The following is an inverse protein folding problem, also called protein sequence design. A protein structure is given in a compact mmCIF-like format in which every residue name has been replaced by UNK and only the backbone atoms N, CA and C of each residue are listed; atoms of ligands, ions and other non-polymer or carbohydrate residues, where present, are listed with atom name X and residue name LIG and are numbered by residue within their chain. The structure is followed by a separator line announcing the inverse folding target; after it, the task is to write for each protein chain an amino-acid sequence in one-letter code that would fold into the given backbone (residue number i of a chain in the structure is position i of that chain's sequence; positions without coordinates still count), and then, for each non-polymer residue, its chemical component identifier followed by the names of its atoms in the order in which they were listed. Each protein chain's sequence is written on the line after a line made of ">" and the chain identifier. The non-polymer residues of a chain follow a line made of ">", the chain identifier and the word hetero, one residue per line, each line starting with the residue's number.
data_IF_765875905551
#
_entry.id   IF_765875905551
#
_cell.length_a   1.000
_cell.length_b   1.000
_cell.length_c   1.000
_cell.angle_alpha   90.00
_cell.angle_beta   90.00
_cell.angle_gamma   90.00
#
_symmetry.space_group_name_H-M   'P 1'
#
loop_
_entity.id
_entity.type
_entity.pdbx_description
1 polymer ?
#
# COMPACT_ATOMS: atom_id res chain seq x y z
N UNK A 1 37.70 12.06 63.82
CA UNK A 1 37.81 11.59 65.40
C UNK A 1 38.69 10.47 65.22
N UNK A 2 38.86 10.24 66.96
CA UNK A 2 39.81 9.29 66.51
C UNK A 2 39.95 9.01 68.45
N UNK A 3 39.85 7.51 69.01
CA UNK A 3 39.33 7.14 70.00
C UNK A 3 40.52 7.65 71.08
N UNK A 4 40.22 8.01 72.21
CA UNK A 4 41.40 8.07 73.45
C UNK A 4 42.70 6.68 73.31
N UNK A 5 43.49 7.51 73.38
CA UNK A 5 44.78 6.73 73.55
C UNK A 5 45.79 6.81 74.80
N UNK A 6 45.23 7.24 75.49
CA UNK A 6 45.70 7.36 77.02
C UNK A 6 46.17 5.95 77.33
N UNK A 7 47.48 6.13 77.97
CA UNK A 7 47.59 4.75 78.88
C UNK A 7 46.87 4.41 79.92
N UNK A 8 46.00 4.91 80.52
CA UNK A 8 44.76 4.59 81.18
C UNK A 8 43.45 4.09 80.12
N UNK A 9 43.13 4.31 79.29
CA UNK A 9 42.19 4.10 78.20
C UNK A 9 41.64 2.63 78.36
N UNK A 10 40.26 2.39 78.33
CA UNK A 10 40.34 0.81 78.40
C UNK A 10 40.69 0.05 77.16
N UNK A 11 40.62 -1.21 76.89
CA UNK A 11 41.47 -1.95 75.51
C UNK A 11 39.83 -2.34 74.98
N UNK A 12 38.74 -2.21 75.22
CA UNK A 12 37.48 -2.52 74.68
C UNK A 12 36.59 -1.35 75.07
N UNK A 13 35.21 -0.94 74.59
CA UNK A 13 34.04 -0.33 75.01
C UNK A 13 33.67 -0.96 76.22
N UNK A 14 33.64 0.16 77.46
CA UNK A 14 32.98 -0.80 78.74
C UNK A 14 31.62 -1.62 78.68
N UNK A 15 30.88 -2.33 79.25
CA UNK A 15 29.31 -2.07 79.04
C UNK A 15 28.74 -1.00 79.86
N UNK A 16 28.16 -0.36 79.67
CA UNK A 16 27.20 1.04 80.23
C UNK A 16 26.83 0.53 81.46
N UNK A 17 26.96 1.38 81.87
CA UNK A 17 25.77 1.40 83.48
C UNK A 17 23.92 1.37 82.74
N UNK A 18 23.31 0.70 84.06
CA UNK A 18 22.15 0.36 83.53
C UNK A 18 21.43 1.81 83.83
N UNK A 19 20.37 2.01 82.44
CA UNK A 19 19.42 2.90 81.83
C UNK A 19 18.95 3.56 83.06
N UNK A 20 18.84 4.66 83.65
CA UNK A 20 18.38 5.57 84.36
C UNK A 20 17.07 6.27 83.80
N UNK A 21 16.61 7.41 84.66
CA UNK A 21 15.40 8.08 84.28
C UNK A 21 15.75 9.20 83.01
N UNK A 22 15.63 9.57 82.21
CA UNK A 22 16.22 10.48 81.36
C UNK A 22 15.87 11.65 82.01
N UNK A 23 16.85 13.08 81.82
CA UNK A 23 16.61 14.26 82.18
C UNK A 23 17.65 14.87 81.52
N UNK A 24 18.16 16.26 82.06
CA UNK A 24 18.73 17.14 81.37
C UNK A 24 20.36 17.57 82.40
N UNK A 25 21.30 18.55 81.55
CA UNK A 25 22.64 18.34 82.22
C UNK A 25 21.50 19.91 83.23
N UNK A 26 22.62 19.65 84.76
CA UNK A 26 22.38 20.53 85.35
C UNK A 26 23.93 21.40 85.96
N UNK A 27 23.89 22.34 86.39
CA UNK A 27 24.93 22.99 87.35
C UNK A 27 24.81 22.24 88.78
N UNK A 28 23.72 21.71 89.36
CA UNK A 28 23.43 21.94 90.23
C UNK A 28 22.50 22.94 91.21
N UNK A 29 22.22 23.01 92.20
CA UNK A 29 21.81 24.36 93.21
C UNK A 29 22.23 24.04 94.55
N UNK A 30 22.88 24.00 95.27
CA UNK A 30 23.13 23.84 96.44
C UNK A 30 22.36 24.66 97.48
N UNK A 31 21.34 25.50 97.12
CA UNK A 31 20.73 25.91 97.81
C UNK A 31 19.43 25.10 98.17
N UNK A 32 18.89 24.45 97.50
CA UNK A 32 18.51 23.30 96.91
C UNK A 32 18.74 22.01 96.74
N UNK A 33 20.17 21.60 97.24
CA UNK A 33 20.26 20.73 97.28
C UNK A 33 20.41 19.44 95.88
N UNK A 34 20.53 20.40 95.14
CA UNK A 34 20.63 19.49 93.49
C UNK A 34 21.61 19.39 93.30
N UNK A 35 22.47 18.27 93.21
CA UNK A 35 23.86 18.20 92.77
C UNK A 35 24.08 18.66 91.51
N UNK A 36 25.06 18.51 91.08
CA UNK A 36 25.04 18.84 89.82
C UNK A 36 25.42 17.44 88.75
N UNK A 37 25.53 17.67 87.58
CA UNK A 37 25.25 16.74 86.67
C UNK A 37 27.15 15.69 86.48
N UNK A 38 27.61 14.76 86.68
CA UNK A 38 28.66 14.30 86.54
C UNK A 38 28.64 13.87 85.01
N UNK A 39 29.83 14.41 84.09
CA UNK A 39 30.22 13.61 82.98
C UNK A 39 30.79 12.28 82.74
N UNK A 40 29.93 11.14 82.95
CA UNK A 40 30.85 10.03 82.82
C UNK A 40 31.51 9.25 81.55
N UNK A 41 32.21 8.27 81.70
CA UNK A 41 32.31 7.41 80.94
C UNK A 41 31.86 7.09 79.61
N UNK A 42 30.59 6.89 80.09
CA UNK A 42 29.56 6.02 79.33
C UNK A 42 28.81 7.32 78.62
N UNK A 43 28.65 8.55 78.86
CA UNK A 43 28.43 9.72 77.93
C UNK A 43 29.25 10.15 77.18
N UNK A 44 30.83 10.55 77.62
CA UNK A 44 32.15 10.63 76.61
C UNK A 44 32.43 9.57 75.55
N UNK A 45 32.32 8.23 75.99
CA UNK A 45 32.19 7.39 74.98
C UNK A 45 31.01 7.04 74.03
N UNK A 46 29.82 7.77 74.35
CA UNK A 46 28.94 7.43 73.01
C UNK A 46 29.09 8.75 72.22
N UNK A 47 29.07 9.33 72.78
CA UNK A 47 29.85 11.12 71.77
C UNK A 47 30.89 10.50 70.98
N UNK A 48 31.57 9.94 71.63
CA UNK A 48 33.03 9.44 70.60
C UNK A 48 32.76 8.67 69.89
N UNK A 49 32.14 7.24 70.21
CA UNK A 49 31.96 6.37 69.31
C UNK A 49 30.94 6.69 68.21
N UNK A 50 29.79 7.28 68.65
CA UNK A 50 28.84 8.16 67.56
C UNK A 50 29.49 8.75 66.31
N UNK A 51 30.47 9.83 66.80
CA UNK A 51 31.00 10.88 65.95
C UNK A 51 31.88 9.79 65.20
N UNK A 52 32.45 8.43 65.69
CA UNK A 52 33.45 7.44 64.93
C UNK A 52 32.82 6.75 63.86
N UNK A 53 31.45 6.57 64.28
CA UNK A 53 31.09 5.88 63.14
C UNK A 53 30.06 6.26 62.08
N UNK A 54 29.74 8.17 62.33
CA UNK A 54 29.70 8.65 61.47
C UNK A 54 30.93 8.43 60.45
N UNK A 55 32.33 8.67 60.90
CA UNK A 55 33.46 8.56 59.87
C UNK A 55 34.34 7.10 59.53
N UNK A 56 33.46 6.56 60.18
CA UNK A 56 33.74 4.76 59.11
C UNK A 56 32.85 4.83 58.51
N UNK A 57 31.70 5.31 58.55
CA UNK A 57 30.31 4.70 57.65
C UNK A 57 30.67 5.64 56.54
N UNK A 58 31.41 6.86 56.31
CA UNK A 58 31.61 7.80 55.30
C UNK A 58 32.89 6.56 54.66
N UNK A 59 33.71 6.00 55.08
CA UNK A 59 34.58 5.26 54.64
C UNK A 59 35.84 5.55 54.87
N UNK A 60 36.02 6.93 55.72
CA UNK A 60 36.67 7.31 56.17
C UNK A 60 37.58 6.97 57.26
N UNK A 61 39.57 6.40 57.05
CA UNK A 61 39.90 5.84 57.98
C UNK A 61 40.37 6.93 59.13
N UNK A 62 39.91 6.60 60.74
CA UNK A 62 40.69 7.32 61.99
C UNK A 62 41.86 7.35 61.64
N UNK A 63 41.88 9.21 61.92
CA UNK A 63 43.32 9.69 62.20
C UNK A 63 43.54 10.68 63.46
N UNK A 64 44.58 10.67 63.99
CA UNK A 64 44.62 11.62 65.42
C UNK A 64 44.68 12.62 64.66
N UNK A 65 46.13 13.28 63.71
CA UNK A 65 45.82 14.21 63.15
C UNK A 65 45.41 15.04 62.53
N UNK A 66 44.05 14.65 61.61
CA UNK A 66 43.22 14.96 61.03
C UNK A 66 41.95 15.64 61.86
N UNK A 67 41.71 17.27 61.80
CA UNK A 67 40.60 17.90 62.51
C UNK A 67 39.35 18.34 62.16
N UNK A 68 39.07 17.97 61.01
CA UNK A 68 37.94 18.06 59.91
C UNK A 68 37.09 16.39 59.43
N UNK A 69 37.48 15.64 60.32
CA UNK A 69 37.41 14.10 59.65
C UNK A 69 35.49 14.09 59.98
N UNK A 70 34.27 14.61 60.94
CA UNK A 70 33.29 14.82 60.81
C UNK A 70 32.82 15.39 59.78
N UNK A 71 33.27 16.56 59.06
CA UNK A 71 32.93 17.26 57.90
C UNK A 71 33.57 16.43 57.03
N UNK A 72 34.57 16.17 56.24
CA UNK A 72 34.79 15.42 55.55
C UNK A 72 33.55 13.95 55.32
N UNK A 73 33.57 13.51 56.33
CA UNK A 73 32.56 12.57 56.11
C UNK A 73 30.82 12.78 56.31
N UNK A 74 30.32 13.97 56.61
CA UNK A 74 28.98 14.32 56.79
C UNK A 74 29.22 14.77 54.71
N UNK A 75 30.34 15.40 54.60
CA UNK A 75 30.36 15.92 52.76
C UNK A 75 30.37 14.65 52.23
N UNK A 76 30.94 13.70 52.08
CA UNK A 76 30.95 12.23 51.44
C UNK A 76 29.15 11.61 51.81
N UNK A 77 28.95 11.74 53.09
CA UNK A 77 27.38 10.84 53.39
C UNK A 77 26.60 11.80 52.37
N UNK A 78 27.00 13.19 52.06
CA UNK A 78 26.19 14.35 51.37
C UNK A 78 25.96 13.82 49.84
N UNK A 79 26.83 13.36 49.58
CA UNK A 79 27.01 13.07 48.25
C UNK A 79 27.07 11.21 47.93
N UNK A 80 27.05 10.69 48.71
CA UNK A 80 26.82 9.30 48.51
C UNK A 80 25.12 8.84 48.24
N UNK A 81 24.93 8.36 47.20
CA UNK A 81 23.29 8.26 47.22
C UNK A 81 22.58 6.46 47.76
N UNK A 82 22.33 6.28 48.41
CA UNK A 82 21.81 4.67 48.94
C UNK A 82 21.17 4.07 47.77
N UNK A 83 21.62 2.92 46.87
CA UNK A 83 21.11 2.31 46.35
C UNK A 83 20.41 1.28 46.77
N UNK A 84 19.05 1.21 46.58
CA UNK A 84 18.44 0.27 47.30
C UNK A 84 18.26 -1.31 45.76
N UNK A 85 18.50 -2.64 46.28
CA UNK A 85 18.21 -3.61 45.53
C UNK A 85 16.76 -3.62 45.58
N UNK A 86 16.48 -3.91 44.14
CA UNK A 86 15.39 -4.02 43.89
C UNK A 86 15.20 -6.03 44.25
N UNK A 87 14.03 -6.16 45.10
CA UNK A 87 13.80 -7.68 45.65
C UNK A 87 12.11 -7.86 45.30
N UNK A 88 11.58 -7.57 44.20
CA UNK A 88 10.20 -7.89 43.86
C UNK A 88 10.36 -8.75 42.68
N UNK A 89 9.27 -8.68 41.93
CA UNK A 89 9.02 -9.18 40.32
C UNK A 89 9.02 -7.98 39.36
N UNK A 90 9.22 -8.62 38.01
CA UNK A 90 8.51 -7.43 37.12
C UNK A 90 7.29 -6.81 36.97
N UNK A 91 7.28 -5.76 36.67
CA UNK A 91 6.23 -4.76 37.10
C UNK A 91 5.93 -4.46 38.77
N UNK A 92 5.75 -4.94 39.33
CA UNK A 92 6.30 -5.38 40.88
C UNK A 92 7.90 -4.95 41.71
N UNK A 93 7.79 -3.80 42.29
CA UNK A 93 8.87 -3.71 42.38
C UNK A 93 8.57 -3.29 44.19
N UNK A 94 9.69 -3.52 44.63
CA UNK A 94 10.21 -3.30 46.60
C UNK A 94 11.54 -3.53 46.51
N UNK A 95 11.83 -2.23 47.51
CA UNK A 95 13.24 -2.66 48.18
C UNK A 95 13.14 -2.42 49.76
N UNK A 96 14.27 -2.43 50.28
CA UNK A 96 14.20 -2.70 51.70
C UNK A 96 14.94 -1.72 52.05
N UNK A 97 15.44 -0.17 53.30
CA UNK A 97 15.72 0.71 53.45
C UNK A 97 16.31 0.09 54.63
N UNK A 98 17.57 0.75 55.48
CA UNK A 98 17.90 0.74 56.32
C UNK A 98 18.44 2.10 56.89
N UNK A 99 18.01 2.53 58.10
CA UNK A 99 16.44 2.11 58.85
C UNK A 99 15.22 2.06 57.63
N UNK A 100 14.05 1.03 57.88
CA UNK A 100 13.22 0.69 56.85
C UNK A 100 11.61 1.93 57.18
N UNK A 101 11.46 2.27 56.25
CA UNK A 101 10.33 3.55 55.91
C UNK A 101 8.97 3.27 56.29
N UNK A 102 8.49 4.07 57.04
CA UNK A 102 6.77 3.84 58.06
C UNK A 102 5.84 4.51 56.92
N UNK A 103 4.42 4.74 57.22
CA UNK A 103 3.61 5.34 56.78
C UNK A 103 4.16 6.99 56.30
N UNK A 104 4.76 7.39 57.69
CA UNK A 104 4.93 8.60 58.10
C UNK A 104 6.17 9.24 57.59
N UNK A 105 7.04 8.58 56.88
CA UNK A 105 8.45 8.79 56.44
C UNK A 105 8.35 8.83 54.61
N UNK A 106 7.38 7.60 54.14
CA UNK A 106 7.14 7.68 52.60
C UNK A 106 6.17 8.17 52.58
N UNK A 107 6.35 9.95 52.20
CA UNK A 107 5.57 11.03 51.66
C UNK A 107 6.34 11.84 50.45
N UNK A 108 5.84 12.85 50.19
CA UNK A 108 6.11 13.55 48.76
C UNK A 108 7.03 13.86 48.85
N UNK A 109 7.81 14.01 48.07
CA UNK A 109 9.68 14.46 47.77
C UNK A 109 10.26 13.53 48.31
N UNK A 110 10.40 12.09 49.16
CA UNK A 110 11.04 11.06 49.19
C UNK A 110 11.66 10.44 47.90
N UNK A 111 12.98 10.58 48.18
CA UNK A 111 13.58 9.66 46.71
C UNK A 111 14.18 8.37 47.23
N UNK A 112 14.09 7.61 45.90
CA UNK A 112 14.70 5.99 46.53
C UNK A 112 15.49 6.00 44.92
N UNK A 113 16.81 5.66 45.29
CA UNK A 113 17.16 5.18 44.06
C UNK A 113 17.30 3.41 44.19
N UNK A 114 16.89 2.69 42.83
CA UNK A 114 16.71 1.32 43.13
C UNK A 114 17.43 0.60 41.95
N UNK A 115 18.23 -0.32 42.02
CA UNK A 115 18.55 -1.22 41.08
C UNK A 115 17.62 -2.17 40.97
N UNK A 116 16.95 -2.16 39.63
CA UNK A 116 15.98 -2.48 39.09
C UNK A 116 16.92 -4.54 38.15
N UNK A 117 16.09 -4.98 39.33
CA UNK A 117 16.21 -6.56 38.90
C UNK A 117 15.31 -7.40 37.72
N UNK A 118 14.59 -6.63 37.42
CA UNK A 118 13.14 -6.93 36.28
C UNK A 118 13.13 -5.46 35.17
N UNK A 119 12.87 -6.21 33.86
CA UNK A 119 12.47 -4.74 32.73
C UNK A 119 11.10 -4.87 33.11
N UNK A 120 10.83 -4.01 32.88
CA UNK A 120 8.97 -3.55 32.86
C UNK A 120 8.52 -3.93 31.68
N UNK A 121 7.15 -4.16 31.42
CA UNK A 121 6.99 -4.98 30.17
C UNK A 121 5.13 -3.61 30.06
N UNK A 122 4.85 -3.34 31.19
CA UNK A 122 3.65 -2.25 31.27
C UNK A 122 3.52 -1.78 32.68
N UNK A 123 2.31 -1.31 33.21
CA UNK A 123 2.11 -0.80 33.82
C UNK A 123 3.17 -1.43 35.10
N UNK A 124 3.30 -0.69 36.21
CA UNK A 124 4.22 -1.12 37.35
C UNK A 124 4.10 -0.19 38.45
N UNK A 125 4.05 -0.79 39.62
CA UNK A 125 4.40 -0.60 41.19
C UNK A 125 5.28 -0.23 41.91
N UNK A 126 5.38 0.38 43.04
CA UNK A 126 6.78 0.65 43.74
C UNK A 126 5.96 0.21 45.42
N UNK A 127 6.74 -0.71 46.09
CA UNK A 127 6.10 -0.76 47.44
C UNK A 127 7.92 -1.20 48.33
N UNK A 128 7.92 0.14 48.81
CA UNK A 128 9.56 0.40 49.68
C UNK A 128 8.65 -0.14 50.73
N UNK A 129 9.94 -1.23 51.81
CA UNK A 129 9.75 -1.78 53.38
C UNK A 129 8.27 -2.27 53.18
N UNK A 130 7.38 -3.31 52.49
CA UNK A 130 6.20 -3.47 52.75
C UNK A 130 5.05 -2.72 52.47
N UNK A 131 5.13 -1.31 52.52
CA UNK A 131 4.04 -0.68 52.27
C UNK A 131 3.36 -0.52 51.58
N UNK A 132 2.44 -0.24 51.29
CA UNK A 132 1.43 -0.22 50.54
C UNK A 132 1.80 0.38 49.24
N UNK A 133 1.73 -0.85 47.80
CA UNK A 133 1.88 -0.52 46.49
C UNK A 133 1.24 0.61 46.21
N UNK A 134 2.16 1.99 45.30
CA UNK A 134 1.54 3.04 44.88
C UNK A 134 2.23 2.49 42.96
N UNK A 135 1.40 3.00 41.85
CA UNK A 135 1.76 3.08 41.24
C UNK A 135 2.98 3.84 40.49
N UNK A 136 3.88 3.72 39.57
CA UNK A 136 5.05 3.98 38.67
C UNK A 136 4.70 4.61 37.58
N UNK A 137 4.54 6.41 37.53
CA UNK A 137 4.59 6.89 36.29
C UNK A 137 5.83 7.07 35.78
N UNK A 138 5.72 7.72 34.35
CA UNK A 138 7.05 8.27 34.06
C UNK A 138 7.03 9.51 34.19
N UNK A 139 7.71 10.45 33.59
CA UNK A 139 7.92 12.38 33.82
C UNK A 139 6.62 12.65 32.60
N UNK A 140 6.28 11.72 31.95
CA UNK A 140 4.72 12.32 31.16
C UNK A 140 3.43 12.10 32.05
N UNK A 141 3.70 11.52 33.33
CA UNK A 141 2.80 11.31 34.36
C UNK A 141 1.51 10.42 33.40
N UNK A 142 2.37 9.33 33.40
CA UNK A 142 1.52 8.44 33.12
C UNK A 142 1.88 6.82 33.16
N UNK A 143 0.75 5.44 33.70
CA UNK A 143 1.76 4.68 33.48
C UNK A 143 2.80 4.17 32.62
N UNK A 144 3.92 3.55 33.02
CA UNK A 144 4.64 2.74 32.42
C UNK A 144 4.14 1.88 31.15
N UNK A 145 4.69 2.00 30.08
CA UNK A 145 4.34 1.07 29.17
C UNK A 145 5.03 -0.06 28.48
N UNK A 146 6.27 0.07 29.09
CA UNK A 146 7.29 -1.41 29.10
C UNK A 146 8.60 -0.63 28.27
N UNK A 147 9.97 -0.91 28.79
CA UNK A 147 10.95 -0.59 28.61
C UNK A 147 11.59 0.66 29.32
N UNK A 148 10.76 1.59 30.23
CA UNK A 148 11.31 2.47 30.99
C UNK A 148 12.13 1.82 32.33
N UNK A 149 11.57 0.62 32.32
CA UNK A 149 12.48 0.08 33.83
C UNK A 149 13.52 -0.80 33.21
N UNK A 150 15.00 -0.31 32.77
CA UNK A 150 16.23 -1.50 32.35
C UNK A 150 16.67 -2.00 33.62
N UNK A 151 16.42 -3.86 33.26
CA UNK A 151 16.99 -4.73 34.74
C UNK A 151 18.32 -4.26 34.74
N UNK A 152 19.29 -4.50 35.85
CA UNK A 152 20.69 -4.11 36.08
C UNK A 152 21.08 -2.49 36.08
N UNK A 153 19.84 -1.88 35.92
CA UNK A 153 20.24 -0.29 35.51
C UNK A 153 19.63 0.15 36.89
N UNK A 154 20.24 1.17 37.17
CA UNK A 154 19.46 1.95 38.35
C UNK A 154 18.42 3.13 38.12
N UNK A 155 17.33 3.22 39.24
CA UNK A 155 16.08 3.93 38.65
C UNK A 155 15.83 4.95 39.94
N UNK A 156 15.50 6.16 39.51
CA UNK A 156 14.66 7.09 41.02
C UNK A 156 13.64 7.41 40.47
N UNK A 157 13.28 7.04 41.75
CA UNK A 157 12.09 7.35 42.27
C UNK A 157 11.12 8.04 43.01
N UNK A 158 10.17 8.75 42.96
CA UNK A 158 10.47 10.18 43.50
C UNK A 158 8.87 9.67 44.32
N UNK A 159 8.32 10.02 45.19
CA UNK A 159 6.42 9.86 46.18
C UNK A 159 6.30 10.98 45.61
N UNK A 160 4.92 11.24 44.78
CA UNK A 160 4.46 12.93 44.66
C UNK A 160 2.94 12.32 44.69
N UNK A 161 2.32 13.27 45.14
CA UNK A 161 0.75 13.37 45.52
C UNK A 161 0.69 14.41 44.57
N UNK A 162 -0.08 14.38 42.63
CA UNK A 162 -0.46 15.59 42.00
C UNK A 162 -1.76 15.47 41.70
N UNK A 163 -2.29 16.73 42.00
CA UNK A 163 -4.05 17.26 41.60
C UNK A 163 -4.26 16.52 39.79
N UNK A 164 -5.44 15.45 39.64
CA UNK A 164 -5.43 15.48 38.43
C UNK A 164 -4.97 14.14 38.19
N UNK A 165 -4.07 13.93 38.52
CA UNK A 165 -3.08 12.48 38.38
C UNK A 165 -3.58 11.48 39.58
N UNK A 166 -3.73 10.12 38.87
CA UNK A 166 -3.92 9.31 39.69
C UNK A 166 -5.25 9.12 40.29
N UNK A 167 -6.81 10.67 40.17
CA UNK A 167 -7.30 10.83 40.90
C UNK A 167 -7.22 11.27 42.32
N UNK A 168 -5.77 12.25 42.71
CA UNK A 168 -5.70 12.22 43.48
C UNK A 168 -4.67 11.35 44.66
N UNK A 169 -4.66 10.68 43.99
CA UNK A 169 -3.73 9.29 45.09
C UNK A 169 -2.22 9.27 44.68
N UNK A 170 -1.48 8.98 45.55
CA UNK A 170 0.17 9.37 45.52
C UNK A 170 0.39 8.35 44.24
N UNK A 171 1.44 8.63 43.87
CA UNK A 171 2.04 7.91 42.70
C UNK A 171 3.63 7.85 42.72
N UNK A 172 4.65 7.02 42.65
CA UNK A 172 6.03 7.34 41.97
C UNK A 172 6.52 7.66 40.57
N UNK A 173 7.27 8.98 40.78
CA UNK A 173 7.22 9.08 39.32
C UNK A 173 8.79 9.01 39.42
N UNK A 174 9.36 8.26 38.10
CA UNK A 174 10.02 7.63 37.59
C UNK A 174 11.45 9.23 36.93
N UNK A 175 12.16 9.47 37.52
CA UNK A 175 13.04 10.88 36.96
C UNK A 175 14.03 10.32 35.94
N UNK A 176 14.54 9.17 36.76
CA UNK A 176 15.14 8.28 34.97
C UNK A 176 15.46 7.25 35.52
N UNK A 177 16.07 5.94 34.37
CA UNK A 177 16.44 5.05 34.30
C UNK A 177 17.81 4.56 33.33
N UNK A 178 19.17 4.47 33.76
CA UNK A 178 19.95 4.45 33.01
C UNK A 178 19.47 3.61 31.62
N UNK A 179 19.37 4.06 30.39
CA UNK A 179 18.77 2.99 29.21
C UNK A 179 17.69 2.69 29.01
N UNK A 180 16.99 3.33 29.98
CA UNK A 180 15.23 3.35 30.22
C UNK A 180 14.80 4.16 29.00
N UNK A 181 13.68 3.84 28.55
CA UNK A 181 12.69 4.78 27.44
C UNK A 181 11.92 5.78 28.31
N UNK A 182 12.28 6.91 27.40
CA UNK A 182 11.77 8.30 28.19
C UNK A 182 10.05 8.39 27.55
N UNK A 183 9.00 8.41 28.41
CA UNK A 183 7.83 8.87 27.58
C UNK A 183 7.50 9.97 27.42
N UNK A 184 7.26 10.03 26.51
CA UNK A 184 7.23 11.72 25.66
C UNK A 184 5.56 11.97 25.42
N UNK A 185 4.77 12.72 25.94
CA UNK A 185 3.47 13.61 26.16
C UNK A 185 3.20 13.91 24.68
N UNK A 186 1.61 13.47 24.34
CA UNK A 186 0.95 14.30 23.41
C UNK A 186 1.79 15.50 23.06
N UNK A 187 2.11 15.68 21.71
CA UNK A 187 2.71 16.85 21.31
C UNK A 187 1.91 17.87 21.32
N UNK A 188 1.89 19.01 21.45
CA UNK A 188 0.74 20.12 21.29
C UNK A 188 1.34 21.47 21.19
N UNK A 189 3.10 21.53 20.58
CA UNK A 189 3.21 22.51 19.69
C UNK A 189 4.63 22.06 19.03
N UNK A 190 4.81 22.97 18.16
CA UNK A 190 5.54 22.96 17.21
C UNK A 190 6.82 22.33 16.97
N UNK A 191 7.39 22.50 18.74
CA UNK A 191 8.85 22.18 18.87
C UNK A 191 8.87 21.17 20.10
N UNK A 192 7.48 20.42 20.03
CA UNK A 192 7.26 19.27 21.30
C UNK A 192 7.74 17.68 20.11
N UNK A 193 8.38 17.01 20.67
CA UNK A 193 8.74 15.54 20.29
C UNK A 193 7.26 14.80 20.19
N UNK A 194 7.22 14.03 18.94
CA UNK A 194 5.79 13.52 18.21
C UNK A 194 5.63 12.06 19.18
N UNK A 195 5.16 11.49 19.19
CA UNK A 195 4.66 10.30 19.79
C UNK A 195 4.50 9.34 18.67
N UNK A 196 5.00 8.33 18.41
CA UNK A 196 4.88 6.95 18.09
C UNK A 196 2.98 7.49 17.09
N UNK A 197 2.23 6.49 18.62
CA UNK A 197 0.75 7.63 17.38
C UNK A 197 0.29 8.79 17.21
N UNK A 198 0.31 9.43 17.30
CA UNK A 198 0.45 11.06 16.64
C UNK A 198 1.05 10.82 15.38
N UNK A 199 2.37 10.42 15.01
CA UNK A 199 3.24 10.18 13.87
C UNK A 199 2.05 8.94 13.01
N UNK A 200 1.69 7.94 13.88
CA UNK A 200 1.09 6.75 12.70
C UNK A 200 0.21 7.41 12.38
N UNK A 201 -1.07 8.73 13.39
CA UNK A 201 -1.87 9.30 12.94
C UNK A 201 -1.94 9.86 11.83
N UNK A 202 -0.92 10.91 11.85
CA UNK A 202 -0.65 11.62 10.88
C UNK A 202 0.05 11.18 9.70
N UNK A 203 0.94 9.52 9.41
CA UNK A 203 0.82 9.13 8.38
C UNK A 203 -0.42 8.06 7.58
N UNK A 204 -1.25 7.82 8.33
CA UNK A 204 -2.35 7.08 8.17
C UNK A 204 -3.56 8.18 7.63
N UNK A 205 -3.27 9.45 7.94
CA UNK A 205 -4.04 10.38 7.15
C UNK A 205 -3.60 10.97 5.77
N UNK A 206 -1.81 10.51 5.68
CA UNK A 206 -1.31 10.52 4.57
C UNK A 206 -1.75 9.13 3.08
N UNK A 207 -2.06 7.81 4.04
CA UNK A 207 -2.33 6.90 3.60
C UNK A 207 -3.90 6.69 4.19
N UNK A 208 -5.13 6.79 2.86
CA UNK A 208 -6.06 7.55 3.05
C UNK A 208 -7.30 6.53 2.88
N UNK A 209 -7.73 6.88 3.77
CA UNK A 209 -9.24 6.04 4.07
C UNK A 209 -10.18 6.67 2.39
N UNK A 210 -9.60 7.96 2.46
CA UNK A 210 -10.03 8.77 1.13
C UNK A 210 -9.33 9.09 -0.21
N UNK A 211 -9.86 8.44 -1.23
CA UNK A 211 -8.44 8.98 -2.73
C UNK A 211 -8.18 10.40 -2.83
N UNK A 212 -6.85 10.66 -2.02
CA UNK A 212 -7.01 11.90 -1.92
C UNK A 212 -6.35 12.30 -3.17
N UNK A 213 -7.07 13.52 -3.75
CA UNK A 213 -6.49 14.24 -4.88
C UNK A 213 -5.32 14.91 -4.59
N UNK A 214 -4.23 14.45 -5.17
CA UNK A 214 -2.83 14.83 -5.12
C UNK A 214 -2.76 15.92 -6.59
N UNK A 215 -2.46 17.03 -6.61
CA UNK A 215 -1.99 18.04 -7.63
C UNK A 215 -0.79 17.11 -8.37
N UNK A 216 0.75 16.81 -7.92
CA UNK A 216 1.70 16.40 -8.65
C UNK A 216 2.39 15.48 -7.47
N UNK A 217 2.64 14.15 -7.59
CA UNK A 217 3.29 13.18 -7.13
C UNK A 217 4.89 12.01 -7.53
N UNK A 218 5.74 12.87 -6.73
CA UNK A 218 7.01 12.64 -7.41
C UNK A 218 7.86 11.52 -6.60
N UNK A 219 7.86 10.24 -6.93
CA UNK A 219 8.83 9.51 -6.09
C UNK A 219 10.48 9.29 -6.36
N UNK A 220 11.38 9.48 -6.14
CA UNK A 220 12.67 9.96 -5.98
C UNK A 220 13.30 8.44 -6.02
N UNK A 221 12.52 7.23 -5.47
CA UNK A 221 13.39 6.11 -5.48
C UNK A 221 12.13 4.83 -4.71
N UNK A 222 11.88 3.92 -5.08
CA UNK A 222 11.23 3.16 -5.08
C UNK A 222 9.72 2.85 -5.66
N UNK A 223 9.34 1.92 -5.82
CA UNK A 223 7.76 1.84 -6.29
C UNK A 223 6.51 2.27 -5.08
N UNK A 224 5.52 2.75 -5.84
CA UNK A 224 4.26 2.61 -4.91
C UNK A 224 3.83 1.57 -5.48
N UNK A 225 3.35 1.07 -4.01
CA UNK A 225 2.06 0.02 -3.63
C UNK A 225 1.10 0.67 -2.64
N UNK A 226 -0.02 0.55 -3.36
CA UNK A 226 -1.34 1.04 -2.88
C UNK A 226 -2.42 -0.58 -2.63
N UNK A 227 -2.25 -1.06 -1.01
CA UNK A 227 -3.21 -2.25 -0.54
C UNK A 227 -4.17 -1.60 -0.61
N UNK A 228 -5.04 -0.80 -0.42
CA UNK A 228 -5.92 0.05 -0.27
C UNK A 228 -6.75 1.43 0.02
N UNK A 229 -7.52 1.50 -1.32
CA UNK A 229 -7.86 2.96 -1.99
C UNK A 229 -7.32 2.88 -3.40
N UNK A 230 -8.07 3.70 -4.57
CA UNK A 230 -7.19 4.30 -5.52
C UNK A 230 -6.59 5.61 -5.35
N UNK A 231 -5.11 5.87 -6.57
CA UNK A 231 -4.47 7.16 -6.72
C UNK A 231 -5.39 8.28 -7.51
N UNK A 232 -5.83 9.33 -6.97
CA UNK A 232 -6.52 10.44 -8.12
C UNK A 232 -5.13 11.66 -8.05
N UNK A 233 -4.97 11.52 -9.49
CA UNK A 233 -3.64 12.08 -9.53
C UNK A 233 -4.11 13.26 -10.78
N UNK A 234 -3.96 14.73 -10.51
CA UNK A 234 -5.04 15.49 -11.09
C UNK A 234 -3.75 16.60 -12.50
N UNK A 235 -2.81 16.53 -11.57
CA UNK A 235 -0.89 17.24 -12.61
C UNK A 235 -0.61 15.86 -13.36
N UNK A 236 0.70 15.59 -12.95
CA UNK A 236 1.86 14.91 -13.42
C UNK A 236 2.03 13.83 -12.14
N UNK A 237 2.44 12.51 -12.71
CA UNK A 237 2.85 11.13 -11.87
C UNK A 237 4.27 10.68 -12.46
N UNK A 238 5.30 11.11 -11.62
CA UNK A 238 6.48 10.40 -12.49
C UNK A 238 6.67 9.97 -11.22
N UNK A 239 7.17 8.38 -12.06
CA UNK A 239 8.28 7.27 -11.19
C UNK A 239 9.33 7.17 -11.67
N UNK A 240 10.74 7.35 -10.92
CA UNK A 240 11.78 7.46 -11.48
C UNK A 240 12.86 6.24 -10.46
N UNK A 241 12.38 5.14 -11.64
CA UNK A 241 13.03 3.62 -10.77
C UNK A 241 11.99 2.77 -9.95
N UNK A 242 11.06 2.40 -10.55
CA UNK A 242 10.31 1.51 -9.84
C UNK A 242 8.87 1.56 -10.95
N UNK A 243 8.13 0.47 -10.52
CA UNK A 243 6.58 -0.02 -10.65
C UNK A 243 5.55 0.94 -9.84
N UNK A 244 4.53 1.14 -11.18
CA UNK A 244 3.73 1.40 -10.11
C UNK A 244 2.44 0.00 -9.95
N UNK A 245 2.21 -0.37 -9.13
CA UNK A 245 1.31 -1.78 -8.82
C UNK A 245 0.00 -1.01 -8.18
N UNK A 246 -1.57 -1.18 -8.80
CA UNK A 246 -2.47 -1.01 -8.37
C UNK A 246 -3.30 -1.90 -8.22
N UNK A 247 -3.84 -2.55 -6.84
CA UNK A 247 -4.82 -4.11 -6.56
C UNK A 247 -6.19 -3.19 -7.51
N UNK A 248 -6.68 -2.21 -7.46
CA UNK A 248 -7.92 -1.60 -8.01
C UNK A 248 -7.65 -0.50 -8.95
N UNK A 249 -9.14 0.18 -9.42
CA UNK A 249 -9.50 0.86 -10.25
C UNK A 249 -8.48 1.72 -10.20
N UNK A 250 -7.76 2.51 -11.18
CA UNK A 250 -7.00 3.94 -11.53
C UNK A 250 -7.57 5.00 -12.45
N UNK A 251 -7.53 6.24 -12.04
CA UNK A 251 -7.62 7.24 -12.86
C UNK A 251 -6.74 8.27 -12.74
N UNK A 252 -5.76 8.57 -14.28
CA UNK A 252 -4.95 9.53 -14.50
C UNK A 252 -5.66 10.80 -14.96
N UNK A 253 -5.84 11.73 -14.93
CA UNK A 253 -5.98 13.35 -15.72
C UNK A 253 -5.21 13.64 -16.16
N UNK A 254 -3.71 13.39 -16.27
CA UNK A 254 -2.37 13.70 -16.60
C UNK A 254 -1.56 13.15 -17.20
N UNK A 255 -0.34 13.79 -17.32
CA UNK A 255 0.69 12.72 -18.30
C UNK A 255 1.40 12.21 -16.83
N UNK A 256 1.74 10.69 -17.61
CA UNK A 256 1.95 9.62 -16.59
C UNK A 256 3.42 9.07 -17.55
N UNK A 257 4.49 9.65 -16.94
CA UNK A 257 5.93 9.57 -16.89
C UNK A 257 6.52 8.66 -16.16
N UNK A 258 6.87 7.07 -16.31
CA UNK A 258 7.43 6.17 -15.70
C UNK A 258 8.27 5.74 -16.74
N UNK A 259 9.76 4.94 -15.68
CA UNK A 259 10.96 4.11 -16.50
C UNK A 259 10.28 2.61 -15.86
N UNK A 260 9.44 2.37 -15.49
CA UNK A 260 8.80 0.88 -15.27
C UNK A 260 7.83 0.64 -15.86
N UNK A 261 6.99 -0.95 -15.00
CA UNK A 261 5.67 -0.97 -15.65
C UNK A 261 4.59 -0.59 -14.73
N UNK A 262 3.23 -0.15 -15.49
CA UNK A 262 1.88 -0.05 -15.10
C UNK A 262 1.61 -0.94 -15.07
N UNK A 263 1.13 -1.92 -13.67
CA UNK A 263 0.04 -3.03 -13.90
C UNK A 263 -1.18 -2.50 -12.93
N UNK A 264 -2.51 -2.15 -13.84
CA UNK A 264 -3.75 -1.96 -12.90
C UNK A 264 -4.59 -3.26 -12.81
N UNK A 265 -4.87 -4.50 -11.59
CA UNK A 265 -5.69 -5.19 -11.76
C UNK A 265 -7.16 -4.66 -12.00
N UNK A 266 -7.88 -3.94 -11.46
CA UNK A 266 -9.24 -3.64 -12.27
C UNK A 266 -8.68 -2.81 -13.61
N UNK A 267 -9.95 -1.83 -13.43
CA UNK A 267 -10.18 -0.92 -14.62
C UNK A 267 -9.25 0.52 -14.54
N UNK A 268 -8.32 0.39 -15.75
CA UNK A 268 -7.97 1.46 -15.57
C UNK A 268 -8.75 2.64 -16.53
N UNK A 269 -8.77 3.71 -16.39
CA UNK A 269 -9.07 4.91 -17.27
C UNK A 269 -7.80 5.43 -17.68
N UNK A 270 -7.74 5.64 -18.72
CA UNK A 270 -6.38 6.77 -19.42
C UNK A 270 -7.31 7.73 -20.27
N UNK A 271 -6.81 9.25 -19.77
CA UNK A 271 -7.50 10.09 -19.72
C UNK A 271 -8.81 10.53 -19.99
N UNK A 272 -9.65 10.50 -19.18
CA UNK A 272 -11.11 10.72 -18.73
C UNK A 272 -11.54 12.71 -19.32
N UNK A 273 -10.25 13.02 -20.05
CA UNK A 273 -10.31 14.76 -20.01
C UNK A 273 -10.29 15.18 -21.59
N UNK A 274 -10.37 14.11 -22.15
CA UNK A 274 -10.58 14.24 -23.64
C UNK A 274 -9.29 14.90 -24.43
N UNK A 275 -7.95 14.75 -23.74
CA UNK A 275 -6.75 15.74 -24.46
C UNK A 275 -6.18 14.24 -25.90
N UNK A 276 -6.78 13.19 -25.25
CA UNK A 276 -5.87 12.41 -26.03
C UNK A 276 -4.69 11.81 -25.62
N UNK A 277 -4.82 10.19 -25.20
CA UNK A 277 -3.74 9.55 -24.86
C UNK A 277 -2.66 9.15 -26.04
N UNK A 278 -1.81 9.78 -26.32
CA UNK A 278 -0.59 8.41 -27.03
C UNK A 278 -0.04 7.59 -27.14
N UNK A 279 0.20 6.61 -27.52
CA UNK A 279 1.40 5.33 -27.47
C UNK A 279 1.78 5.19 -28.43
N UNK A 280 3.27 6.44 -27.92
CA UNK A 280 4.06 6.35 -29.12
C UNK A 280 4.92 4.85 -29.17
N UNK A 281 4.29 3.68 -29.03
CA UNK A 281 4.95 2.51 -29.18
C UNK A 281 3.53 1.56 -29.65
N UNK A 282 3.57 -0.10 -29.23
CA UNK A 282 2.82 -0.83 -29.60
C UNK A 282 1.32 -0.43 -28.39
N UNK A 283 0.58 -0.94 -28.62
CA UNK A 283 -0.40 -1.11 -27.26
C UNK A 283 -0.52 -2.23 -27.68
N UNK A 284 -0.91 -3.39 -26.53
CA UNK A 284 -1.30 -4.78 -26.12
C UNK A 284 -2.03 -4.75 -25.38
N UNK A 285 -3.44 -5.10 -26.06
CA UNK A 285 -4.75 -4.97 -25.16
C UNK A 285 -5.27 -6.45 -25.16
N UNK A 286 -5.32 -7.06 -24.06
CA UNK A 286 -5.63 -8.88 -24.20
C UNK A 286 -6.87 -9.23 -24.56
N UNK A 287 -7.61 -8.39 -24.60
CA UNK A 287 -8.88 -8.60 -24.72
C UNK A 287 -9.71 -8.03 -25.95
N UNK A 288 -11.29 -7.73 -26.22
CA UNK A 288 -11.75 -6.86 -27.10
C UNK A 288 -11.22 -5.73 -26.55
N UNK A 289 -11.05 -4.63 -27.99
CA UNK A 289 -10.99 -2.94 -28.31
C UNK A 289 -12.49 -3.01 -28.69
N UNK A 290 -13.53 -1.87 -27.57
CA UNK A 290 -14.89 -1.45 -27.95
C UNK A 290 -14.06 0.19 -28.29
N UNK A 291 -14.28 0.37 -29.70
CA UNK A 291 -14.45 1.69 -29.65
C UNK A 291 -15.17 2.11 -30.28
N UNK A 292 -15.80 3.25 -29.66
CA UNK A 292 -17.64 4.11 -29.58
C UNK A 292 -17.03 5.25 -29.90
N UNK A 293 -17.38 5.19 -31.47
CA UNK A 293 -16.98 6.11 -32.31
C UNK A 293 -16.58 6.62 -33.78
N UNK A 294 -15.54 7.38 -34.34
CA UNK A 294 -14.71 7.57 -35.62
C UNK A 294 -13.45 6.69 -34.82
N UNK A 295 -13.30 5.36 -35.36
CA UNK A 295 -12.16 4.88 -35.55
C UNK A 295 -10.97 5.06 -36.81
N UNK A 296 -9.94 5.71 -36.57
CA UNK A 296 -9.28 5.94 -37.72
C UNK A 296 -7.85 5.18 -37.53
N UNK A 297 -8.07 3.92 -38.53
CA UNK A 297 -6.34 3.51 -38.70
C UNK A 297 -5.58 3.84 -40.00
N UNK A 298 -4.57 4.87 -40.15
CA UNK A 298 -4.07 4.76 -41.07
C UNK A 298 -2.72 4.75 -40.90
N UNK A 299 -2.26 3.54 -42.53
CA UNK A 299 -0.77 2.99 -42.74
C UNK A 299 -0.60 3.62 -43.85
N UNK A 300 0.99 3.70 -43.40
CA UNK A 300 1.47 4.91 -44.32
C UNK A 300 1.96 4.12 -46.03
N UNK A 301 1.69 3.10 -46.60
CA UNK A 301 1.63 2.63 -47.39
C UNK A 301 0.95 1.12 -48.08
N UNK A 302 1.21 0.20 -47.31
CA UNK A 302 0.17 -0.81 -47.16
C UNK A 302 0.44 -1.45 -45.74
N UNK A 303 -1.60 -1.51 -45.06
CA UNK A 303 -1.40 -2.01 -43.85
C UNK A 303 -2.04 -3.13 -44.04
N UNK A 304 -2.30 -3.91 -43.23
CA UNK A 304 -3.38 -5.22 -42.86
C UNK A 304 -3.63 -6.00 -40.94
N UNK A 305 -4.65 -6.20 -41.04
CA UNK A 305 -5.25 -6.63 -39.69
C UNK A 305 -3.93 -7.94 -39.82
N UNK A 306 -3.60 -8.34 -38.74
CA UNK A 306 -3.43 -10.02 -38.85
C UNK A 306 -3.67 -10.40 -37.42
N UNK A 307 -3.52 -11.52 -36.81
CA UNK A 307 -3.89 -12.35 -35.65
C UNK A 307 -2.33 -13.03 -35.49
N UNK A 308 -1.41 -12.30 -34.68
CA UNK A 308 -0.75 -13.29 -34.31
C UNK A 308 -0.38 -13.63 -32.75
N UNK A 309 -0.88 -13.93 -32.08
CA UNK A 309 0.13 -14.08 -30.20
C UNK A 309 1.44 -13.79 -30.07
N UNK A 310 1.22 -12.49 -28.76
CA UNK A 310 1.89 -11.70 -28.94
C UNK A 310 3.78 -11.88 -29.54
N UNK A 311 4.38 -11.28 -30.30
CA UNK A 311 5.51 -11.03 -30.96
C UNK A 311 5.29 -10.71 -32.18
N UNK A 312 6.62 -9.61 -32.70
CA UNK A 312 6.78 -9.00 -33.84
C UNK A 312 6.69 -10.10 -35.42
N UNK A 313 5.81 -10.21 -35.76
CA UNK A 313 5.87 -11.04 -37.21
C UNK A 313 6.46 -10.43 -38.29
N UNK A 314 7.34 -10.96 -38.09
CA UNK A 314 8.40 -10.85 -39.23
C UNK A 314 8.18 -11.69 -40.95
N UNK A 315 6.89 -11.94 -40.59
CA UNK A 315 6.56 -12.54 -41.53
C UNK A 315 4.52 -12.48 -41.64
N UNK A 316 4.31 -11.57 -43.17
CA UNK A 316 2.83 -11.87 -43.12
C UNK A 316 1.86 -13.08 -43.44
N UNK A 317 1.02 -13.19 -42.68
CA UNK A 317 0.09 -14.07 -42.63
C UNK A 317 -1.44 -13.26 -42.80
N UNK A 318 -2.25 -13.67 -43.49
CA UNK A 318 -3.63 -13.19 -43.94
C UNK A 318 -4.37 -13.34 -43.11
N UNK A 319 -5.25 -12.35 -42.41
CA UNK A 319 -6.48 -13.21 -41.64
C UNK A 319 -7.29 -13.11 -43.12
N UNK A 320 -8.38 -13.96 -43.04
CA UNK A 320 -9.64 -13.68 -43.25
C UNK A 320 -10.82 -12.49 -42.93
N UNK A 321 -10.99 -11.25 -42.66
CA UNK A 321 -12.01 -10.42 -42.42
C UNK A 321 -12.63 -10.32 -43.36
N UNK A 322 -14.50 -10.63 -42.33
CA UNK A 322 -15.64 -10.06 -43.23
C UNK A 322 -15.53 -8.16 -42.51
N UNK A 323 -15.95 -7.83 -43.40
CA UNK A 323 -16.79 -6.18 -42.96
C UNK A 323 -18.19 -6.67 -43.05
N UNK A 324 -18.89 -6.30 -41.68
CA UNK A 324 -20.51 -6.36 -41.37
C UNK A 324 -20.58 -4.52 -41.29
N UNK A 325 -21.24 -4.39 -41.89
CA UNK A 325 -21.45 -2.74 -41.74
C UNK A 325 -22.92 -2.11 -42.29
N UNK A 326 -23.47 -1.43 -41.25
CA UNK A 326 -25.22 -1.14 -41.05
C UNK A 326 -25.37 -0.26 -41.91
N UNK A 327 -24.15 0.88 -43.26
CA UNK A 327 -24.06 1.76 -43.54
C UNK A 327 -23.50 2.02 -45.01
N UNK A 328 -22.94 0.38 -45.12
CA UNK A 328 -22.36 0.21 -46.33
C UNK A 328 -21.11 0.47 -46.14
N UNK A 329 -19.71 0.32 -46.91
CA UNK A 329 -18.97 -0.16 -47.19
C UNK A 329 -17.91 0.85 -48.56
N UNK A 330 -17.40 2.30 -48.52
CA UNK A 330 -16.53 2.81 -49.24
C UNK A 330 -15.75 2.52 -49.51
N UNK A 331 -15.11 2.14 -50.36
CA UNK A 331 -13.73 2.18 -50.96
C UNK A 331 -13.06 2.86 -51.90
N UNK A 332 -12.14 3.39 -52.37
CA UNK A 332 -11.57 3.95 -53.56
C UNK A 332 -11.41 2.86 -54.40
N UNK A 333 -11.07 1.87 -54.18
CA UNK A 333 -10.78 0.39 -54.89
C UNK A 333 -10.81 -0.31 -54.14
N UNK A 334 -10.94 -1.64 -55.09
CA UNK A 334 -11.20 -3.07 -54.75
C UNK A 334 -9.97 -3.71 -55.25
N UNK A 335 -9.02 -4.12 -54.60
CA UNK A 335 -8.02 -5.12 -55.48
C UNK A 335 -8.31 -6.35 -54.73
N UNK A 336 -8.80 -7.20 -55.91
CA UNK A 336 -8.80 -8.58 -56.20
C UNK A 336 -7.45 -9.34 -56.13
N UNK A 337 -7.19 -10.87 -55.50
CA UNK A 337 -6.02 -11.34 -56.06
C UNK A 337 -6.37 -12.25 -57.44
N UNK A 338 -5.78 -12.03 -58.80
CA UNK A 338 -6.14 -12.55 -59.89
C UNK A 338 -4.72 -13.22 -61.10
N UNK A 339 -3.76 -13.13 -59.95
CA UNK A 339 -2.31 -13.60 -60.49
C UNK A 339 -2.60 -15.20 -61.36
N UNK A 340 -2.02 -15.17 -62.58
CA UNK A 340 -2.11 -16.11 -63.41
C UNK A 340 -1.43 -17.40 -62.73
N UNK A 341 -0.34 -16.97 -61.68
CA UNK A 341 0.45 -17.93 -60.96
C UNK A 341 0.33 -18.84 -60.24
N UNK A 342 -1.34 -18.10 -59.74
CA UNK A 342 -1.94 -19.00 -58.58
C UNK A 342 -3.48 -19.46 -59.15
N UNK A 343 -3.29 -19.68 -60.41
CA UNK A 343 -4.54 -20.14 -60.87
C UNK A 343 -3.98 -21.76 -61.76
N UNK A 344 -4.58 -22.51 -61.38
CA UNK A 344 -4.58 -23.81 -62.42
C UNK A 344 -5.85 -24.44 -63.38
N UNK A 345 -6.05 -25.05 -64.70
CA UNK A 345 -7.19 -25.38 -65.07
C UNK A 345 -7.53 -24.15 -65.84
N UNK A 346 -7.13 -23.37 -66.30
CA UNK A 346 -7.84 -22.08 -67.21
C UNK A 346 -8.59 -22.07 -68.17
N UNK A 347 -9.55 -22.46 -68.13
CA UNK A 347 -10.76 -22.68 -69.51
C UNK A 347 -11.91 -21.24 -70.03
N UNK A 348 -11.97 -21.24 -70.93
CA UNK A 348 -12.91 -20.35 -72.07
C UNK A 348 -14.53 -20.24 -71.08
N UNK A 349 -14.83 -19.69 -70.27
CA UNK A 349 -16.52 -19.65 -69.98
C UNK A 349 -17.41 -20.17 -70.99
N UNK A 350 -18.36 -20.95 -70.56
CA UNK A 350 -19.34 -21.88 -71.94
C UNK A 350 -20.20 -20.64 -71.79
N UNK A 351 -20.21 -20.58 -72.80
CA UNK A 351 -21.38 -19.60 -73.33
C UNK A 351 -22.61 -19.77 -73.49
N UNK A 352 -22.94 -21.28 -73.19
CA UNK A 352 -24.18 -21.98 -73.13
C UNK A 352 -24.66 -21.77 -71.82
N UNK A 353 -23.81 -22.08 -71.26
CA UNK A 353 -24.03 -22.01 -69.41
C UNK A 353 -24.48 -20.45 -68.72
N UNK A 354 -23.19 -19.71 -69.93
CA UNK A 354 -23.52 -18.22 -69.23
C UNK A 354 -24.92 -17.52 -69.58
N UNK A 355 -25.11 -17.96 -70.86
CA UNK A 355 -26.35 -17.69 -71.66
C UNK A 355 -27.84 -17.87 -71.07
N UNK A 356 -27.19 -19.77 -70.32
CA UNK A 356 -28.68 -19.50 -69.31
C UNK A 356 -28.82 -18.83 -67.86
N UNK A 357 -27.48 -18.42 -67.68
CA UNK A 357 -27.73 -17.89 -66.11
C UNK A 357 -28.71 -16.86 -66.71
N UNK A 358 -28.24 -15.95 -67.36
CA UNK A 358 -28.55 -14.66 -67.99
C UNK A 358 -30.21 -14.86 -68.74
N UNK A 359 -30.65 -15.91 -69.19
CA UNK A 359 -31.80 -16.08 -69.41
C UNK A 359 -32.80 -16.50 -68.17
N UNK A 360 -32.32 -17.42 -67.26
CA UNK A 360 -33.26 -17.71 -65.79
C UNK A 360 -33.10 -16.68 -65.03
N UNK A 361 -32.06 -15.92 -64.20
CA UNK A 361 -31.76 -15.11 -63.11
C UNK A 361 -32.46 -13.34 -63.88
N UNK A 362 -33.47 -13.37 -63.19
CA UNK A 362 -34.17 -11.72 -63.39
C UNK A 362 -33.70 -11.18 -62.63
N UNK A 363 -32.96 -9.55 -62.73
CA UNK A 363 -32.50 -8.74 -61.84
C UNK A 363 -33.99 -7.82 -61.62
N UNK A 364 -34.05 -7.60 -60.39
CA UNK A 364 -35.13 -7.20 -59.47
C UNK A 364 -35.09 -6.01 -58.71
N UNK A 365 -36.07 -5.20 -58.52
CA UNK A 365 -36.58 -4.40 -57.64
C UNK A 365 -37.22 -4.63 -56.56
N UNK A 366 -36.35 -4.17 -55.56
CA UNK A 366 -37.19 -4.56 -54.04
C UNK A 366 -36.51 -3.73 -52.45
N UNK A 367 -37.94 -3.65 -51.84
CA UNK A 367 -37.81 -3.23 -50.87
C UNK A 367 -37.01 -3.71 -49.54
N UNK A 368 -35.73 -3.93 -49.19
CA UNK A 368 -34.18 -4.16 -48.42
C UNK A 368 -34.81 -3.91 -47.06
N UNK A 369 -35.89 -4.60 -46.36
CA UNK A 369 -35.79 -3.73 -44.79
C UNK A 369 -36.55 -2.10 -44.81
N UNK A 370 -37.66 -1.93 -45.94
CA UNK A 370 -38.01 -0.83 -46.13
C UNK A 370 -36.74 0.45 -47.07
N UNK A 371 -35.86 0.10 -47.54
CA UNK A 371 -34.88 0.55 -48.74
C UNK A 371 -35.25 0.52 -49.54
N UNK A 372 -35.44 0.95 -51.28
CA UNK A 372 -35.31 0.91 -51.91
C UNK A 372 -33.94 0.16 -52.61
N UNK A 373 -33.76 -0.95 -53.36
CA UNK A 373 -32.88 -1.27 -54.24
C UNK A 373 -32.94 -2.34 -54.87
N UNK A 374 -31.93 -2.12 -55.87
CA UNK A 374 -32.04 -3.28 -57.09
C UNK A 374 -30.68 -4.46 -56.74
N UNK A 375 -31.45 -5.48 -57.78
CA UNK A 375 -30.06 -6.79 -57.38
C UNK A 375 -30.90 -8.10 -57.62
N UNK A 376 -30.16 -8.93 -57.69
CA UNK A 376 -30.78 -10.50 -57.92
C UNK A 376 -31.01 -10.82 -56.16
N UNK A 377 -32.35 -11.95 -56.53
CA UNK A 377 -32.53 -12.60 -55.65
C UNK A 377 -31.67 -14.13 -55.28
N UNK A 378 -31.15 -14.43 -54.08
CA UNK A 378 -30.28 -15.08 -53.76
C UNK A 378 -30.86 -16.81 -53.94
N UNK A 379 -31.60 -17.12 -53.74
CA UNK A 379 -32.65 -18.11 -53.89
C UNK A 379 -32.89 -18.06 -55.54
N UNK A 380 -33.01 -16.86 -56.56
CA UNK A 380 -33.19 -17.72 -57.46
C UNK A 380 -31.80 -17.61 -58.63
N UNK A 381 -30.69 -17.05 -58.48
CA UNK A 381 -29.37 -17.22 -58.38
C UNK A 381 -29.21 -18.93 -58.04
N UNK A 382 -29.49 -19.24 -56.58
CA UNK A 382 -28.78 -20.83 -56.19
C UNK A 382 -29.65 -21.63 -57.16
N UNK A 383 -31.34 -21.12 -57.79
CA UNK A 383 -31.91 -22.32 -58.41
C UNK A 383 -31.44 -22.49 -59.58
N UNK A 384 -30.76 -21.49 -60.28
CA UNK A 384 -30.42 -21.02 -61.92
C UNK A 384 -28.84 -22.43 -61.73
N UNK A 385 -27.82 -22.34 -60.91
CA UNK A 385 -26.76 -22.96 -60.65
C UNK A 385 -26.81 -24.49 -59.72
N UNK A 386 -26.94 -25.29 -61.43
CA UNK A 386 -27.06 -26.29 -61.48
C UNK A 386 -25.58 -27.61 -61.42
N UNK A 387 -24.69 -26.98 -59.88
CA UNK A 387 -23.66 -27.50 -59.66
C UNK A 387 -22.49 -27.08 -60.22
N UNK A 388 -22.47 -26.03 -61.47
CA UNK A 388 -21.39 -25.66 -61.92
C UNK A 388 -21.01 -24.21 -62.19
N UNK A 389 -21.64 -23.51 -61.56
CA UNK A 389 -21.17 -21.87 -61.04
C UNK A 389 -21.06 -22.24 -59.10
N UNK A 390 -20.70 -23.42 -58.98
CA UNK A 390 -20.51 -23.20 -57.25
C UNK A 390 -20.36 -22.22 -56.48
N UNK A 391 -20.35 -21.24 -57.07
CA UNK A 391 -19.27 -19.95 -55.82
C UNK A 391 -20.21 -18.69 -56.14
N UNK A 392 -21.21 -18.94 -56.70
CA UNK A 392 -21.79 -17.23 -56.86
C UNK A 392 -22.73 -16.81 -55.58
N UNK A 393 -23.38 -17.88 -54.09
CA UNK A 393 -23.57 -18.25 -53.34
C UNK A 393 -22.92 -18.39 -51.97
N UNK A 394 -22.94 -17.58 -50.92
CA UNK A 394 -22.48 -17.48 -49.62
C UNK A 394 -23.39 -17.28 -48.43
N UNK A 395 -23.64 -18.10 -47.35
CA UNK A 395 -24.57 -17.74 -46.16
C UNK A 395 -23.78 -17.12 -45.29
N UNK A 396 -24.18 -16.56 -44.12
CA UNK A 396 -24.16 -15.45 -42.93
C UNK A 396 -24.89 -15.90 -42.35
N UNK A 397 -24.59 -16.74 -41.04
CA UNK A 397 -25.14 -16.50 -39.77
C UNK A 397 -26.04 -15.92 -39.29
N UNK A 398 -27.57 -15.55 -39.08
CA UNK A 398 -28.37 -14.50 -38.55
C UNK A 398 -29.29 -15.36 -37.86
N UNK A 399 -29.96 -14.98 -36.44
CA UNK A 399 -30.85 -15.30 -35.88
C UNK A 399 -31.52 -14.74 -36.16
N UNK A 400 -32.90 -15.82 -36.09
CA UNK A 400 -34.54 -15.61 -36.21
C UNK A 400 -34.64 -15.49 -37.32
N UNK A 401 -34.12 -16.02 -38.43
CA UNK A 401 -34.37 -16.34 -40.04
C UNK A 401 -35.33 -17.59 -39.63
N UNK A 402 -36.77 -17.92 -40.39
CA UNK A 402 -37.33 -19.13 -39.83
C UNK A 402 -36.94 -19.71 -41.61
N UNK A 403 -36.66 -21.36 -42.16
CA UNK A 403 -36.74 -22.20 -42.43
C UNK A 403 -37.65 -21.68 -43.87
N UNK A 404 -37.25 -21.64 -45.08
CA UNK A 404 -38.68 -21.91 -46.47
C UNK A 404 -37.44 -22.49 -47.37
N UNK A 405 -38.48 -23.36 -47.51
CA UNK A 405 -38.77 -24.12 -48.61
C UNK A 405 -39.53 -23.93 -50.28
N UNK A 406 -39.03 -23.54 -51.22
CA UNK A 406 -39.43 -23.15 -51.94
C UNK A 406 -39.76 -24.36 -53.05
N UNK A 407 -41.23 -24.10 -53.89
CA UNK A 407 -41.80 -24.97 -54.80
C UNK A 407 -41.16 -25.76 -55.52
N UNK A 408 -39.87 -25.80 -55.79
CA UNK A 408 -38.78 -26.39 -56.44
C UNK A 408 -38.34 -27.11 -55.44
N UNK A 409 -38.04 -27.01 -54.08
CA UNK A 409 -37.50 -28.28 -53.25
C UNK A 409 -36.32 -27.35 -53.13
N UNK A 410 -36.22 -26.36 -53.74
CA UNK A 410 -34.83 -25.20 -53.09
C UNK A 410 -35.09 -24.81 -51.43
N UNK A 411 -33.99 -24.88 -50.37
CA UNK A 411 -33.83 -24.58 -49.34
C UNK A 411 -32.98 -23.37 -48.78
N UNK A 412 -33.81 -22.83 -48.29
CA UNK A 412 -33.09 -21.39 -47.13
C UNK A 412 -33.04 -21.93 -46.06
N UNK A 413 -31.80 -22.45 -45.46
CA UNK A 413 -31.74 -22.79 -43.80
C UNK A 413 -32.28 -21.94 -42.85
N UNK A 414 -32.72 -22.56 -42.24
CA UNK A 414 -33.02 -21.42 -41.12
C UNK A 414 -31.67 -20.70 -40.44
N UNK A 415 -31.47 -19.80 -40.10
CA UNK A 415 -30.38 -18.85 -39.06
C UNK A 415 -29.47 -19.00 -39.89
N UNK A 416 -29.86 -18.56 -41.22
CA UNK A 416 -28.48 -18.07 -42.75
C UNK A 416 -29.48 -16.82 -43.32
N UNK A 417 -29.02 -16.20 -43.45
CA UNK A 417 -29.03 -15.03 -44.63
C UNK A 417 -28.09 -15.46 -45.93
N UNK A 418 -28.71 -15.74 -47.23
CA UNK A 418 -28.23 -16.00 -48.15
C UNK A 418 -27.41 -14.50 -49.16
N UNK A 419 -26.23 -14.73 -49.35
CA UNK A 419 -25.34 -13.54 -49.95
C UNK A 419 -25.07 -13.56 -51.80
N UNK A 420 -25.32 -13.83 -52.44
CA UNK A 420 -24.72 -13.09 -53.76
C UNK A 420 -23.15 -12.36 -54.25
N UNK A 421 -22.34 -13.20 -54.48
CA UNK A 421 -20.94 -13.14 -55.34
C UNK A 421 -21.19 -12.58 -56.23
N UNK A 422 -21.55 -10.75 -56.83
CA UNK A 422 -21.32 -9.82 -57.64
C UNK A 422 -20.19 -9.67 -58.54
N UNK A 423 -19.15 -10.01 -57.62
CA UNK A 423 -17.80 -10.25 -58.51
C UNK A 423 -17.77 -11.64 -59.64
N UNK A 424 -17.94 -12.37 -59.10
CA UNK A 424 -18.12 -13.78 -60.39
C UNK A 424 -19.22 -13.76 -60.79
N UNK A 425 -20.40 -12.82 -61.12
CA UNK A 425 -21.09 -12.48 -61.86
C UNK A 425 -20.63 -11.80 -62.98
N UNK A 426 -19.92 -10.40 -63.06
CA UNK A 426 -19.29 -9.29 -63.98
C UNK A 426 -18.75 -10.48 -64.97
N UNK A 427 -18.06 -11.56 -65.03
CA UNK A 427 -17.31 -12.35 -66.21
C UNK A 427 -18.18 -13.33 -67.04
N UNK A 428 -19.71 -13.73 -66.36
CA UNK A 428 -20.66 -14.32 -66.71
C UNK A 428 -21.77 -13.41 -68.05
N UNK A 429 -21.60 -12.11 -67.25
CA UNK A 429 -22.45 -11.34 -68.19
C UNK A 429 -21.49 -10.96 -69.31
N UNK A 430 -19.86 -10.65 -69.04
CA UNK A 430 -19.02 -10.39 -70.54
C UNK A 430 -18.91 -11.36 -71.06
N UNK A 431 -19.32 -12.93 -70.99
CA UNK A 431 -19.06 -13.78 -72.03
C UNK A 431 -20.41 -14.16 -73.01
N UNK A 432 -21.54 -13.48 -71.75
CA UNK A 432 -22.68 -13.25 -73.16
C UNK A 432 -22.97 -12.38 -73.73
N UNK A 433 -22.29 -10.86 -73.18
CA UNK A 433 -22.22 -9.62 -74.62
C UNK A 433 -20.99 -10.32 -75.80
N UNK A 434 -19.83 -10.76 -75.54
CA UNK A 434 -19.13 -11.28 -76.29
C UNK A 434 -20.19 -12.28 -77.22
N UNK A 435 -20.66 -12.90 -77.35
CA UNK A 435 -21.41 -13.53 -78.02
C UNK A 435 -22.94 -12.93 -78.08
N UNK A 436 -22.83 -11.90 -77.88
CA UNK A 436 -24.53 -11.57 -78.26
C UNK A 436 -23.29 -10.16 -79.68
N UNK A 437 -22.25 -9.48 -79.42
CA UNK A 437 -21.49 -8.67 -80.30
C UNK A 437 -21.17 -9.76 -81.25
N UNK A 438 -20.68 -11.09 -81.59
CA UNK A 438 -20.38 -11.75 -82.60
C UNK A 438 -22.14 -12.16 -83.48
N UNK A 439 -23.14 -12.45 -82.44
CA UNK A 439 -24.18 -12.63 -83.77
C UNK A 439 -24.38 -11.67 -84.23
N UNK A 440 -24.53 -10.33 -83.76
CA UNK A 440 -24.72 -9.30 -84.49
C UNK A 440 -24.16 -8.81 -85.41
N UNK A 441 -22.74 -8.88 -85.73
CA UNK A 441 -21.83 -8.97 -86.63
C UNK A 441 -22.02 -9.76 -87.65
N UNK A 442 -22.42 -10.88 -87.33
CA UNK A 442 -22.64 -12.11 -88.34
C UNK A 442 -23.90 -11.60 -88.99
N UNK A 443 -25.32 -11.07 -87.94
CA UNK A 443 -26.17 -10.70 -88.46
C UNK A 443 -26.16 -9.46 -89.68
N UNK A 444 -25.39 -8.54 -89.36
CA UNK A 444 -25.08 -7.16 -89.92
C UNK A 444 -24.78 -8.13 -91.54
N UNK A 445 -23.51 -8.68 -91.98
CA UNK A 445 -22.98 -9.23 -92.88
C UNK A 445 -23.69 -10.39 -93.74
N UNK A 446 -24.93 -10.62 -93.09
CA UNK A 446 -25.93 -11.57 -93.93
C UNK A 446 -27.04 -10.58 -94.42
N UNK A 447 -27.46 -9.52 -93.29
CA UNK A 447 -28.09 -8.39 -93.91
C UNK A 447 -27.28 -7.72 -95.27
N UNK A 448 -26.24 -6.85 -94.56
CA UNK A 448 -24.86 -6.67 -96.31
C UNK A 448 -25.06 -7.17 -97.65
N UNK A 449 -24.96 -8.77 -97.54
CA UNK A 449 -25.25 -9.85 -98.43
C UNK A 449 -26.81 -10.07 -99.37
N UNK A 450 -27.62 -9.61 -98.33
CA UNK A 450 -29.35 -9.54 -98.98
C UNK A 450 -28.94 -8.04 -99.11
N UNK A 451 -28.61 -7.25 -99.08
CA UNK A 451 -28.68 -6.05 -99.82
C UNK A 451 -28.17 -5.85 -100.88
N UNK A 452 -27.02 -6.34 -101.11
CA UNK A 452 -26.32 -6.49 -102.45
C UNK A 452 -26.78 -7.75 -103.34
N UNK A 453 -27.50 -8.56 -102.88
CA UNK A 453 -28.09 -9.75 -103.93
C UNK A 453 -29.73 -9.19 -104.45
N UNK A 454 -30.36 -8.22 -104.40
CA UNK A 454 -31.44 -7.33 -104.75
C UNK A 454 -31.34 -5.75 -105.33
#
# INVERSE_FOLDING_TARGET
>A
MFQTDQSTAASSLPAPAAAGTQGYFTNGNPVSGVPATILDADFMNMIMMELVNVVLGAGIPLSKTTYNQVLSAIKRIGQNTVVLTDTGAANVYTAVNTPPLVSGTWVDGVVQVVKIGYANTGASTYAPDGLTAIPIYGLGLQPLQGGELVAGSMAILVHATIVGVNSGNPICVLMECAGGAQQVPPATQGLHAVQYGQMTTALTSYAPKASPTVTNLTVSSGGIAVSAGGINVQGGLVINGGSLTLANSAVFAGLINMSGTLTVAGACGLDTSGAGSTFGGALSVGGAVNSTGSVSHSASTFGYLNNTGAGNSTTTSSLGCGFYTTSGSMAGQFWTTSDIRIKTQIEGLSENDAEKFVRTVEPKTYLKRGTPEAGFIAQDVGKAVDGRFMQLLTSHDVDELAEMVDDDGFVSPANAELHVDYQQIIPIHAAVLRKLLREMDSMKLEIAALKEGR
#
